data_IF_187121932927
#
_entry.id   IF_187121932927
#
_cell.length_a   1.000
_cell.length_b   1.000
_cell.length_c   1.000
_cell.angle_alpha   90.00
_cell.angle_beta   90.00
_cell.angle_gamma   90.00
#
_symmetry.space_group_name_H-M   'P 1'
#
loop_
_entity.id
_entity.type
_entity.pdbx_description
1 polymer ?
#
# COMPACT_ATOMS: atom_id res chain seq x y z
N UNK A 1 11.12 -8.88 15.31
CA UNK A 1 11.09 -7.84 14.09
C UNK A 1 9.56 -7.52 14.61
N UNK A 2 9.42 -6.02 13.90
CA UNK A 2 8.00 -6.12 13.73
C UNK A 2 8.09 -5.86 11.76
N UNK A 3 7.44 -6.92 11.43
CA UNK A 3 7.05 -7.00 9.79
C UNK A 3 6.23 -5.89 9.04
N UNK A 4 5.70 -5.84 7.52
CA UNK A 4 5.01 -4.53 7.06
C UNK A 4 3.89 -5.10 7.39
N UNK A 5 3.64 -6.52 7.53
CA UNK A 5 2.54 -6.95 7.35
C UNK A 5 2.07 -6.84 8.93
N UNK A 6 2.94 -6.79 10.04
CA UNK A 6 2.52 -6.66 11.24
C UNK A 6 2.33 -5.03 11.77
N UNK A 7 3.01 -4.27 11.02
CA UNK A 7 3.04 -2.83 11.32
C UNK A 7 1.30 -2.47 10.75
N UNK A 8 1.27 -2.88 9.48
CA UNK A 8 -0.29 -2.65 8.52
C UNK A 8 -1.28 -3.00 9.59
N UNK A 9 -1.59 -3.99 9.96
CA UNK A 9 -2.50 -4.51 10.97
C UNK A 9 -2.48 -3.99 12.43
N UNK A 10 -1.43 -3.48 12.58
CA UNK A 10 -1.47 -2.48 14.22
C UNK A 10 -2.43 -1.52 13.87
N UNK A 11 -1.53 -0.45 12.99
CA UNK A 11 -2.37 0.35 12.36
C UNK A 11 -3.44 0.61 12.14
N UNK A 12 -4.18 -0.72 11.36
CA UNK A 12 -5.71 -0.83 11.16
C UNK A 12 -6.48 -0.76 12.40
N UNK A 13 -6.17 -1.67 13.39
CA UNK A 13 -6.58 -2.16 14.87
C UNK A 13 -6.71 -0.97 15.50
N UNK A 14 -5.16 0.19 15.40
CA UNK A 14 -5.36 1.74 16.01
C UNK A 14 -7.04 2.71 15.25
N UNK A 15 -7.15 2.69 13.90
CA UNK A 15 -7.97 3.05 13.26
C UNK A 15 -9.08 2.50 13.57
N UNK A 16 -9.36 1.36 13.94
CA UNK A 16 -10.52 0.68 14.28
C UNK A 16 -11.54 0.26 12.82
N UNK A 17 -10.52 0.15 11.62
CA UNK A 17 -10.57 -0.35 10.67
C UNK A 17 -10.55 -2.06 10.38
N UNK A 18 -11.08 -2.46 9.31
CA UNK A 18 -11.49 -3.73 9.17
C UNK A 18 -10.70 -3.82 7.72
N UNK A 19 -10.02 -5.06 7.17
CA UNK A 19 -9.57 -5.40 5.73
C UNK A 19 -10.66 -4.84 5.00
N UNK A 20 -12.35 -4.71 5.11
CA UNK A 20 -13.00 -4.64 3.94
C UNK A 20 -12.91 -2.79 3.74
N UNK A 21 -12.61 -1.76 5.00
CA UNK A 21 -12.38 -0.33 5.10
C UNK A 21 -11.13 -0.12 3.98
N UNK A 22 -10.18 -0.93 4.37
CA UNK A 22 -9.04 -0.45 3.71
C UNK A 22 -8.95 -0.85 2.55
N UNK A 23 -9.93 -1.54 2.28
CA UNK A 23 -10.03 -2.24 0.58
C UNK A 23 -10.72 -0.99 -0.36
N UNK A 24 -11.75 -0.32 0.42
CA UNK A 24 -12.41 0.59 -0.04
C UNK A 24 -11.87 2.01 0.02
N UNK A 25 -11.00 2.26 0.96
CA UNK A 25 -9.77 3.52 0.78
C UNK A 25 -8.87 3.74 -0.27
N UNK A 26 -8.34 2.00 -0.58
CA UNK A 26 -7.40 1.57 -1.10
C UNK A 26 -7.79 1.89 -2.60
N UNK A 27 -9.47 1.22 -2.81
CA UNK A 27 -9.96 1.30 -4.44
C UNK A 27 -10.09 3.13 -5.05
N UNK A 28 -10.77 3.67 -3.66
CA UNK A 28 -10.68 4.84 -4.31
C UNK A 28 -9.04 5.47 -4.98
N UNK A 29 -8.34 4.90 -4.20
CA UNK A 29 -7.10 5.51 -5.17
C UNK A 29 -6.58 4.95 -6.24
N UNK A 30 -7.03 3.50 -5.93
CA UNK A 30 -6.71 3.14 -7.69
C UNK A 30 -7.23 3.12 -8.48
N UNK A 31 -8.82 3.70 -8.08
CA UNK A 31 -9.88 3.99 -9.14
C UNK A 31 -9.66 5.50 -9.74
N UNK A 32 -8.58 6.51 -8.98
CA UNK A 32 -8.09 7.77 -9.52
C UNK A 32 -6.90 7.82 -10.26
N UNK A 33 -5.73 6.45 -10.54
CA UNK A 33 -4.98 6.42 -10.79
C UNK A 33 -5.08 5.34 -12.06
N UNK A 34 -6.40 4.62 -12.44
CA UNK A 34 -6.49 3.93 -13.76
C UNK A 34 -6.14 2.39 -13.19
N UNK A 35 -5.69 2.49 -11.73
CA UNK A 35 -5.23 0.89 -11.94
C UNK A 35 -6.56 0.29 -11.33
N UNK A 36 -5.93 -1.43 -11.58
CA UNK A 36 -6.85 -2.96 -11.19
C UNK A 36 -7.31 -2.57 -9.50
N UNK A 37 -8.52 -2.59 -9.48
CA UNK A 37 -8.78 -2.67 -7.52
C UNK A 37 -8.27 -3.65 -7.07
N UNK A 38 -7.59 -3.57 -6.02
CA UNK A 38 -7.01 -4.57 -5.43
C UNK A 38 -8.52 -4.80 -4.67
N UNK A 39 -8.74 -6.48 -4.43
CA UNK A 39 -9.78 -7.35 -3.62
C UNK A 39 -9.50 -7.30 -2.27
N UNK A 40 -10.39 -7.07 -1.18
CA UNK A 40 -10.46 -7.87 0.26
C UNK A 40 -9.76 -8.92 0.37
N UNK A 41 -9.87 -9.60 -0.63
CA UNK A 41 -9.39 -11.13 -0.37
C UNK A 41 -7.48 -11.08 -0.39
N UNK A 42 -7.63 -10.36 -1.71
CA UNK A 42 -5.88 -9.97 -1.63
C UNK A 42 -5.45 -9.26 -0.85
N UNK A 43 -6.11 -8.13 0.03
CA UNK A 43 -5.49 -7.67 0.89
C UNK A 43 -5.39 -8.93 2.67
N UNK A 44 -6.11 -9.60 2.71
CA UNK A 44 -6.25 -10.97 3.52
C UNK A 44 -5.11 -11.25 3.54
N UNK A 45 -4.81 -11.39 1.85
CA UNK A 45 -3.63 -12.92 1.90
C UNK A 45 -2.15 -12.08 2.02
N UNK A 46 -2.30 -11.04 1.38
CA UNK A 46 -1.26 -9.74 1.80
C UNK A 46 -0.54 -9.71 3.22
N UNK A 47 -1.64 -9.20 4.10
CA UNK A 47 -1.52 -9.43 5.59
C UNK A 47 -0.90 -10.72 6.28
N UNK A 48 -1.87 -11.87 5.68
CA UNK A 48 -1.65 -13.26 6.38
C UNK A 48 0.71 -14.05 5.47
N UNK A 49 0.62 -13.05 4.61
CA UNK A 49 1.98 -13.38 4.47
C UNK A 49 2.03 -14.26 2.86
N UNK A 50 0.41 -14.66 2.51
CA UNK A 50 0.79 -15.76 1.25
C UNK A 50 1.08 -14.97 0.27
N UNK A 51 1.39 -13.60 -0.11
CA UNK A 51 1.80 -12.55 -1.64
C UNK A 51 2.94 -11.62 -0.68
N UNK A 52 3.78 -11.28 -1.52
CA UNK A 52 4.93 -10.47 -1.01
C UNK A 52 4.41 -9.06 -1.18
N UNK A 53 4.85 -8.16 -0.31
CA UNK A 53 4.09 -6.53 -0.74
C UNK A 53 5.02 -6.09 -1.07
N UNK A 54 4.74 -5.34 -2.59
CA UNK A 54 5.96 -4.85 -3.69
C UNK A 54 5.51 -2.96 -2.87
N UNK A 55 6.75 -2.62 -3.08
CA UNK A 55 7.12 -1.18 -3.16
C UNK A 55 5.67 -0.66 -3.76
N UNK A 56 5.94 -0.83 -5.27
CA UNK A 56 4.13 0.18 -5.69
C UNK A 56 2.80 0.29 -5.16
N UNK A 57 2.53 -1.03 -4.61
CA UNK A 57 1.47 -1.55 -3.77
C UNK A 57 1.31 -0.90 -2.40
N UNK A 58 2.81 -0.62 -1.81
CA UNK A 58 2.51 0.09 -0.88
C UNK A 58 2.49 1.82 -0.67
N UNK A 59 2.96 2.09 -1.76
CA UNK A 59 2.69 3.89 -1.79
C UNK A 59 1.30 4.06 -1.69
N UNK A 60 0.58 3.04 -1.94
CA UNK A 60 -0.85 3.20 -2.51
C UNK A 60 -2.04 3.17 -0.77
N UNK A 61 -1.07 2.16 0.10
CA UNK A 61 -1.75 1.37 1.49
C UNK A 61 -1.27 2.94 2.28
N UNK A 62 -0.34 3.12 1.97
CA UNK A 62 0.10 4.57 2.96
C UNK A 62 -1.03 5.47 2.51
N UNK A 63 -0.99 6.05 1.42
CA UNK A 63 -1.69 7.22 0.99
C UNK A 63 -3.26 6.63 1.61
N UNK A 64 -3.69 5.26 1.75
CA UNK A 64 -5.29 4.95 2.42
C UNK A 64 -5.19 4.99 3.71
N UNK A 65 -4.20 4.45 4.39
CA UNK A 65 -3.73 4.64 5.75
C UNK A 65 -3.36 6.19 6.11
N UNK A 66 -3.57 7.07 5.44
CA UNK A 66 -2.30 8.53 5.71
C UNK A 66 -1.47 8.30 6.39
N UNK A 67 -0.71 7.70 5.88
CA UNK A 67 0.75 7.78 6.88
C UNK A 67 1.91 8.43 6.08
N UNK A 68 2.91 9.23 6.33
CA UNK A 68 3.90 9.79 5.82
C UNK A 68 4.61 8.98 4.56
N UNK A 69 4.40 9.17 3.43
CA UNK A 69 5.32 8.83 2.39
C UNK A 69 6.69 7.88 2.51
N UNK A 70 6.86 6.75 2.46
CA UNK A 70 7.95 5.85 2.49
C UNK A 70 7.92 5.02 3.49
N UNK A 71 6.57 5.02 4.56
CA UNK A 71 6.57 4.74 6.04
C UNK A 71 6.70 3.31 5.70
N UNK A 72 5.74 3.07 5.16
CA UNK A 72 5.81 1.26 4.67
C UNK A 72 6.83 1.43 3.59
N UNK A 73 7.67 1.78 2.45
CA UNK A 73 8.08 1.33 1.62
C UNK A 73 9.39 0.84 1.62
N UNK A 74 9.88 1.82 3.00
CA UNK A 74 11.15 1.67 3.48
C UNK A 74 11.34 0.46 4.12
N UNK A 75 10.24 -0.80 4.69
CA UNK A 75 10.12 -1.32 5.30
C UNK A 75 10.43 -2.90 4.61
N UNK A 76 10.33 -2.77 3.14
CA UNK A 76 10.31 -3.77 2.18
C UNK A 76 11.96 -3.57 1.45
N UNK A 77 12.77 -4.54 0.50
CA UNK A 77 13.28 -4.05 -0.16
C UNK A 77 13.39 -3.53 -1.23
N UNK A 78 14.16 -2.73 -1.59
CA UNK A 78 14.21 -1.37 -2.66
C UNK A 78 14.08 -2.42 -4.06
N UNK A 79 13.72 -2.12 -5.32
CA UNK A 79 13.35 -2.53 -6.27
C UNK A 79 15.28 -2.34 -6.99
N UNK A 80 15.37 -3.21 -7.55
CA UNK A 80 16.78 -3.99 -7.65
C UNK A 80 16.86 -3.37 -9.09
N UNK A 81 15.87 -3.37 -10.30
CA UNK A 81 16.38 -2.85 -11.55
C UNK A 81 16.15 -0.88 -11.43
N UNK A 82 16.57 -0.50 -12.26
CA UNK A 82 16.75 0.72 -13.02
C UNK A 82 14.48 0.72 -13.10
N UNK A 83 14.47 0.05 -14.63
CA UNK A 83 12.80 0.29 -14.55
C UNK A 83 11.58 -0.22 -13.33
N UNK A 84 12.05 -0.93 -12.33
CA UNK A 84 11.04 -0.80 -11.17
C UNK A 84 11.63 0.42 -10.42
N UNK A 85 13.11 0.91 -10.21
CA UNK A 85 12.87 2.09 -9.67
C UNK A 85 12.52 3.57 -9.96
N UNK A 86 12.17 3.27 -11.38
CA UNK A 86 11.34 4.39 -12.17
C UNK A 86 10.12 4.70 -11.88
N UNK A 87 9.49 3.01 -11.94
CA UNK A 87 7.97 3.00 -11.99
C UNK A 87 7.64 3.39 -10.33
N UNK A 88 8.74 2.78 -9.41
CA UNK A 88 8.01 3.46 -7.95
C UNK A 88 8.21 5.05 -7.82
N UNK A 89 9.45 5.84 -8.36
CA UNK A 89 9.24 7.24 -8.49
C UNK A 89 7.84 7.52 -8.96
N UNK A 90 7.41 7.03 -10.30
CA UNK A 90 6.12 7.49 -10.92
C UNK A 90 4.74 7.34 -10.00
N UNK A 91 4.65 6.25 -8.99
CA UNK A 91 3.59 5.97 -8.72
C UNK A 91 3.79 6.94 -7.58
N UNK A 92 5.03 7.02 -6.80
CA UNK A 92 4.63 7.91 -6.02
C UNK A 92 4.04 9.01 -6.36
N UNK A 93 4.79 9.73 -7.11
CA UNK A 93 4.48 11.19 -7.91
C UNK A 93 2.94 11.29 -8.03
N UNK A 94 2.08 10.22 -8.56
CA UNK A 94 0.91 10.11 -9.03
C UNK A 94 0.21 10.23 -7.74
N UNK A 95 0.62 9.32 -6.64
CA UNK A 95 -0.24 8.86 -5.34
C UNK A 95 -0.49 10.38 -4.88
N UNK A 96 0.88 10.97 -4.95
CA UNK A 96 0.73 12.24 -4.26
C UNK A 96 -0.12 13.59 -4.93
N UNK A 97 -0.20 13.52 -6.35
CA UNK A 97 -1.41 13.87 -6.50
C UNK A 97 -3.15 13.64 -6.34
N UNK A 98 -3.33 12.61 -5.70
CA UNK A 98 -4.34 11.79 -5.48
C UNK A 98 -4.45 12.60 -4.34
N UNK A 99 -6.28 13.60 -4.82
CA UNK A 99 -6.90 14.20 -3.38
C UNK A 99 -7.97 13.08 -2.72
N UNK A 100 -7.88 13.04 -1.61
CA UNK A 100 -8.98 12.12 -0.63
C UNK A 100 -9.75 13.00 -0.52
#
# INVERSE_FOLDING_TARGET
MLTVNDYIKLILKKKKWTNVRLCQELNKIESKLGDSKTSSQNITNYLNGYHDMRPKWLVKVEKALDLQQGTLVKMVMPPSSKEAKKELKDIIKKVNEVKK
#
